data_IF_508726923112
#
_entry.id   IF_508726923112
#
_cell.length_a   1.000
_cell.length_b   1.000
_cell.length_c   1.000
_cell.angle_alpha   90.00
_cell.angle_beta   90.00
_cell.angle_gamma   90.00
#
_symmetry.space_group_name_H-M   'P 1'
#
loop_
_entity.id
_entity.type
_entity.pdbx_description
1 polymer ?
#
# COMPACT_ATOMS: atom_id res chain seq x y z
N UNK A 1 -3.01 7.46 7.49
CA UNK A 1 -3.65 6.50 7.97
C UNK A 1 -4.76 6.43 7.39
N UNK A 2 -4.65 5.01 6.63
CA UNK A 2 -6.01 4.76 5.84
C UNK A 2 -7.40 4.63 6.40
N UNK A 3 -8.59 5.07 5.82
CA UNK A 3 -9.72 5.51 6.70
C UNK A 3 -10.80 3.99 6.01
N UNK A 4 -10.46 4.28 4.24
CA UNK A 4 -11.66 3.53 3.57
C UNK A 4 -10.68 2.61 2.76
N UNK A 5 -11.31 1.18 1.69
CA UNK A 5 -11.00 1.07 0.62
C UNK A 5 -11.48 1.06 -0.25
N UNK A 6 -11.75 1.69 -1.91
CA UNK A 6 -12.82 1.54 -2.88
C UNK A 6 -12.83 -0.13 -3.92
N UNK A 7 -11.80 -0.60 -3.23
CA UNK A 7 -11.01 -1.87 -3.82
C UNK A 7 -11.08 -2.79 -3.40
N UNK A 8 -11.66 -4.25 -2.97
CA UNK A 8 -11.80 -5.32 -2.64
C UNK A 8 -10.14 -6.01 -1.91
N UNK A 9 -9.54 -5.64 -3.58
CA UNK A 9 -8.00 -6.63 -3.71
C UNK A 9 -6.97 -6.02 -2.90
N UNK A 10 -6.93 -4.59 -2.85
CA UNK A 10 -6.76 -3.45 -2.60
C UNK A 10 -6.42 -3.47 -0.96
N UNK A 11 -7.73 -3.66 -0.08
CA UNK A 11 -8.13 -4.19 1.28
C UNK A 11 -7.11 -5.55 1.87
N UNK A 12 -7.33 -6.57 0.96
CA UNK A 12 -6.58 -7.74 0.78
C UNK A 12 -5.19 -7.73 1.58
N UNK A 13 -4.59 -7.39 0.06
CA UNK A 13 -3.35 -7.06 -0.26
C UNK A 13 -3.05 -6.27 1.04
N UNK A 14 -3.21 -4.77 1.76
CA UNK A 14 -2.98 -4.17 2.81
C UNK A 14 -3.09 -4.87 3.76
N UNK A 15 -4.52 -5.75 4.50
CA UNK A 15 -4.18 -7.08 5.36
C UNK A 15 -3.59 -8.48 5.56
N UNK A 16 -2.46 -8.35 4.37
CA UNK A 16 -1.42 -9.34 4.14
C UNK A 16 -2.14 -10.27 3.56
N UNK A 17 -3.51 -10.31 2.75
CA UNK A 17 -4.68 -11.71 2.21
C UNK A 17 -3.69 -11.56 1.13
N UNK A 18 -3.58 -12.79 0.45
CA UNK A 18 -3.58 -13.04 -0.90
C UNK A 18 -4.89 -12.83 -1.87
N UNK A 19 -4.41 -11.62 -2.93
CA UNK A 19 -5.28 -11.50 -4.01
C UNK A 19 -4.89 -12.24 -4.97
N UNK A 20 -6.37 -13.24 -5.43
CA UNK A 20 -6.11 -14.03 -6.59
C UNK A 20 -5.86 -13.44 -7.91
N UNK A 21 -6.29 -12.24 -7.98
CA UNK A 21 -6.66 -11.10 -9.20
C UNK A 21 -5.38 -10.38 -9.49
N UNK A 22 -4.31 -9.81 -8.34
CA UNK A 22 -3.19 -9.15 -8.67
C UNK A 22 -1.83 -9.93 -8.52
N UNK A 23 -1.12 -10.38 -9.09
CA UNK A 23 0.91 -10.97 -9.15
C UNK A 23 1.15 -10.93 -7.93
N UNK A 24 1.62 -11.96 -7.92
CA UNK A 24 2.45 -11.68 -6.27
C UNK A 24 3.48 -10.71 -6.17
N UNK A 25 4.41 -10.49 -7.24
CA UNK A 25 5.55 -9.29 -7.57
C UNK A 25 4.63 -7.77 -7.13
N UNK A 26 3.51 -7.76 -7.97
CA UNK A 26 2.46 -6.78 -7.23
C UNK A 26 2.17 -6.53 -6.16
N UNK A 27 1.43 -7.68 -5.44
CA UNK A 27 1.19 -7.51 -4.08
C UNK A 27 2.15 -7.27 -2.83
N UNK A 28 3.36 -7.69 -3.28
CA UNK A 28 4.42 -7.60 -2.31
C UNK A 28 4.75 -5.76 -2.31
N UNK A 29 5.22 -5.29 -3.82
CA UNK A 29 5.42 -4.04 -3.82
C UNK A 29 4.51 -2.62 -2.96
N UNK A 30 2.82 -3.17 -3.50
CA UNK A 30 1.89 -2.67 -3.34
C UNK A 30 1.47 -2.40 -1.36
N UNK A 31 1.64 -3.98 -1.05
CA UNK A 31 1.47 -3.84 0.71
C UNK A 31 2.50 -3.00 1.15
N UNK A 32 3.82 -2.65 0.71
CA UNK A 32 4.61 -1.90 1.26
C UNK A 32 4.15 -0.38 0.88
N UNK A 33 3.79 -0.21 -0.33
CA UNK A 33 3.86 0.90 -0.19
C UNK A 33 2.19 1.75 0.56
N UNK A 34 1.43 0.80 0.45
CA UNK A 34 -0.41 0.78 1.27
C UNK A 34 0.53 1.11 2.75
N UNK A 35 1.34 0.53 3.47
CA UNK A 35 1.96 0.24 4.88
C UNK A 35 2.55 1.44 5.53
N UNK A 36 3.36 2.17 4.15
CA UNK A 36 3.72 3.55 4.03
C UNK A 36 2.54 4.85 4.25
N UNK A 37 1.61 4.91 3.05
CA UNK A 37 0.36 5.61 3.20
C UNK A 37 -0.13 5.37 4.53
N UNK A 38 -0.36 3.86 5.03
CA UNK A 38 -0.95 4.45 6.75
C UNK A 38 -0.29 4.83 7.52
N UNK A 39 0.89 4.43 7.44
CA UNK A 39 2.23 5.23 8.91
C UNK A 39 2.09 6.56 8.86
N UNK A 40 1.99 7.42 7.53
CA UNK A 40 2.53 8.58 7.10
C UNK A 40 1.09 9.80 7.81
N UNK A 41 1.40 10.38 8.60
CA UNK A 41 0.96 11.68 9.61
C UNK A 41 1.14 12.90 8.80
N UNK A 42 1.92 12.92 7.78
CA UNK A 42 1.43 14.33 6.56
C UNK A 42 2.21 13.77 5.09
N UNK A 43 1.26 14.80 4.41
CA UNK A 43 2.00 14.50 2.85
C UNK A 43 3.49 13.75 2.46
N UNK A 44 3.99 15.29 3.01
CA UNK A 44 5.78 15.11 2.72
C UNK A 44 6.59 13.83 2.81
N UNK A 45 6.02 13.20 3.95
CA UNK A 45 6.93 11.92 4.18
C UNK A 45 6.21 10.62 3.04
N UNK A 46 5.55 11.05 1.99
CA UNK A 46 5.15 10.00 0.82
C UNK A 46 5.78 10.85 -0.28
N UNK A 47 6.70 12.44 -0.17
CA UNK A 47 7.24 12.06 -1.33
C UNK A 47 8.68 11.66 -1.20
N UNK A 48 9.04 10.96 -2.61
CA UNK A 48 10.30 9.88 -2.82
C UNK A 48 11.33 11.04 -1.98
N UNK A 49 11.98 10.25 -1.03
CA UNK A 49 13.10 10.77 -0.46
C UNK A 49 14.02 11.04 -1.78
N UNK A 50 14.65 12.36 -1.64
CA UNK A 50 15.79 13.08 -2.87
C UNK A 50 17.14 11.97 -2.56
N UNK A 51 17.02 10.95 -3.54
CA UNK A 51 18.10 10.09 -3.00
C UNK A 51 18.01 8.46 -3.81
N UNK A 52 17.88 9.29 -5.55
CA UNK A 52 18.41 8.04 -6.63
C UNK A 52 19.66 8.62 -6.62
#
# INVERSE_FOLDING_TARGET
MIASFACAETERVFRAELSRRLPPTIQRVARRKLLAIHAATELRELTVPPGN
#
